data_IF_196606767716
#
_entry.id   IF_196606767716
#
_cell.length_a   1.000
_cell.length_b   1.000
_cell.length_c   1.000
_cell.angle_alpha   90.00
_cell.angle_beta   90.00
_cell.angle_gamma   90.00
#
_symmetry.space_group_name_H-M   'P 1'
#
loop_
_entity.id
_entity.type
_entity.pdbx_description
1 polymer ?
#
# COMPACT_ATOMS: atom_id res chain seq x y z
N UNK A 1 7.32 -14.67 13.46
CA UNK A 1 7.30 -16.07 13.06
C UNK A 1 8.23 -16.87 12.19
N UNK A 2 8.40 -18.04 12.44
CA UNK A 2 9.65 -19.11 11.79
C UNK A 2 10.27 -18.71 11.06
N UNK A 3 11.87 -18.70 10.85
CA UNK A 3 12.51 -18.41 9.76
C UNK A 3 12.84 -19.43 8.95
N UNK A 4 12.37 -21.04 9.80
CA UNK A 4 12.83 -21.70 9.75
C UNK A 4 11.81 -23.09 9.02
N UNK A 5 12.11 -24.21 8.35
CA UNK A 5 11.14 -25.37 8.10
C UNK A 5 10.01 -26.04 9.30
N UNK A 6 10.28 -25.71 10.27
CA UNK A 6 9.66 -26.53 11.30
C UNK A 6 8.48 -25.76 11.66
N UNK A 7 7.21 -26.69 12.45
CA UNK A 7 6.08 -25.76 12.29
C UNK A 7 6.52 -24.61 13.98
N UNK A 8 5.59 -23.92 14.11
CA UNK A 8 6.07 -22.58 14.56
C UNK A 8 4.76 -22.08 15.53
N UNK A 9 4.66 -21.95 16.85
CA UNK A 9 3.31 -21.20 17.16
C UNK A 9 3.84 -20.49 17.85
N UNK A 10 2.62 -19.33 17.85
CA UNK A 10 2.83 -17.98 18.54
C UNK A 10 1.03 -18.32 19.42
N UNK A 11 1.34 -17.82 20.57
CA UNK A 11 0.38 -17.44 21.44
C UNK A 11 -0.10 -15.98 21.92
N UNK A 12 -0.93 -15.54 21.80
CA UNK A 12 -1.30 -14.04 22.08
C UNK A 12 -2.21 -14.16 23.54
N UNK A 13 -1.85 -13.67 24.76
CA UNK A 13 -2.30 -13.19 25.73
C UNK A 13 -2.96 -11.53 25.59
N UNK A 14 -4.00 -11.86 26.21
CA UNK A 14 -4.60 -10.15 26.51
C UNK A 14 -5.31 -10.01 27.82
N UNK A 15 -5.08 -9.38 28.38
CA UNK A 15 -5.95 -8.47 29.89
C UNK A 15 -7.61 -9.05 29.49
N UNK A 16 -7.79 -8.99 30.87
CA UNK A 16 -9.11 -9.35 31.11
C UNK A 16 -10.02 -7.61 30.41
N UNK A 17 -9.42 -6.59 30.37
CA UNK A 17 -10.12 -5.16 29.69
C UNK A 17 -9.28 -4.81 28.66
N UNK A 18 -10.02 -5.30 27.36
CA UNK A 18 -9.94 -5.01 26.28
C UNK A 18 -10.44 -3.67 25.76
N UNK A 19 -10.38 -3.04 24.66
CA UNK A 19 -10.95 -2.00 24.30
C UNK A 19 -11.80 -2.66 22.99
N UNK A 20 -12.46 -2.11 22.61
CA UNK A 20 -13.11 -2.87 21.14
C UNK A 20 -12.11 -3.12 19.72
N UNK A 21 -11.43 -1.65 19.74
CA UNK A 21 -10.68 -1.66 18.95
C UNK A 21 -9.27 -2.94 19.17
N UNK A 22 -8.66 -3.03 20.05
CA UNK A 22 -7.67 -4.56 20.46
C UNK A 22 -7.96 -5.53 20.35
N UNK A 23 -9.99 -6.08 20.84
CA UNK A 23 -10.38 -7.36 20.40
C UNK A 23 -10.40 -7.38 19.16
N UNK A 24 -10.81 -6.86 18.32
CA UNK A 24 -11.31 -6.70 16.62
C UNK A 24 -9.50 -6.90 15.85
N UNK A 25 -8.57 -6.66 16.90
CA UNK A 25 -7.18 -6.68 15.93
C UNK A 25 -6.59 -7.99 16.72
N UNK A 26 -7.24 -8.64 17.63
CA UNK A 26 -6.87 -9.83 18.05
C UNK A 26 -7.58 -11.10 17.29
N UNK A 27 -8.89 -10.74 17.42
CA UNK A 27 -9.50 -11.78 16.71
C UNK A 27 -9.21 -11.99 14.63
N UNK A 28 -8.89 -10.85 14.32
CA UNK A 28 -8.55 -10.68 13.08
C UNK A 28 -6.96 -11.62 12.73
N UNK A 29 -5.96 -11.24 13.80
CA UNK A 29 -4.82 -12.28 13.96
C UNK A 29 -5.30 -13.68 14.59
N UNK A 30 -6.26 -14.06 14.64
CA UNK A 30 -6.68 -15.30 14.84
C UNK A 30 -7.29 -16.06 13.63
N UNK A 31 -7.88 -15.49 12.97
CA UNK A 31 -9.28 -15.93 12.04
C UNK A 31 -8.23 -16.02 10.68
N UNK A 32 -6.73 -14.85 10.18
CA UNK A 32 -6.15 -15.07 8.98
C UNK A 32 -4.64 -15.10 9.35
N UNK A 33 -4.17 -16.04 8.55
CA UNK A 33 -2.63 -15.89 8.18
C UNK A 33 -2.03 -14.98 6.82
N UNK A 34 -3.31 -14.19 6.56
CA UNK A 34 -2.63 -13.42 5.56
C UNK A 34 -2.18 -12.17 5.89
N UNK A 35 -1.17 -11.36 5.41
CA UNK A 35 -0.65 -10.29 5.99
C UNK A 35 -1.41 -9.44 5.30
N UNK A 36 -2.34 -9.16 3.97
CA UNK A 36 -3.06 -7.95 3.70
C UNK A 36 -4.24 -7.95 3.93
N UNK A 37 -5.15 -8.99 4.84
CA UNK A 37 -6.71 -8.63 5.17
C UNK A 37 -5.92 -8.13 6.60
N UNK A 38 -5.00 -8.85 7.75
CA UNK A 38 -4.25 -7.74 8.63
C UNK A 38 -4.20 -6.56 8.58
N UNK A 39 -3.76 -6.39 7.61
CA UNK A 39 -3.19 -4.84 7.20
C UNK A 39 -4.53 -4.39 7.01
N UNK A 40 -5.26 -4.14 6.03
CA UNK A 40 -6.64 -4.09 6.02
C UNK A 40 -7.45 -3.96 7.12
N UNK A 41 -7.50 -4.29 7.88
CA UNK A 41 -8.32 -4.28 8.81
C UNK A 41 -7.87 -3.25 9.92
N UNK A 42 -6.19 -3.48 10.13
CA UNK A 42 -5.47 -2.26 10.78
C UNK A 42 -5.66 -1.17 9.87
N UNK A 43 -5.70 -0.74 9.30
CA UNK A 43 -6.17 0.20 8.66
C UNK A 43 -7.08 0.64 8.29
N UNK A 44 -8.47 0.18 8.25
CA UNK A 44 -9.63 0.49 8.74
C UNK A 44 -10.24 1.00 10.03
N UNK A 45 -9.25 0.42 10.96
CA UNK A 45 -9.41 0.36 12.43
C UNK A 45 -8.52 1.65 13.33
N UNK A 46 -7.39 2.19 12.45
CA UNK A 46 -6.51 2.96 12.43
C UNK A 46 -6.88 4.33 12.44
N UNK A 47 -8.12 4.31 10.97
CA UNK A 47 -8.66 5.68 9.91
C UNK A 47 -7.30 5.89 9.14
N UNK A 48 -7.52 6.93 8.00
CA UNK A 48 -6.95 7.44 6.82
C UNK A 48 -5.33 8.64 7.59
N UNK A 49 -6.02 8.95 8.79
CA UNK A 49 -5.13 9.54 9.33
C UNK A 49 -3.93 9.15 10.60
N UNK A 50 -3.96 8.14 10.35
CA UNK A 50 -2.40 7.35 11.07
C UNK A 50 -1.70 6.18 10.36
N UNK A 51 -1.87 6.33 9.33
CA UNK A 51 -1.02 5.98 8.06
C UNK A 51 -0.02 6.94 8.04
N UNK A 52 0.26 7.72 9.15
CA UNK A 52 1.49 8.59 8.79
C UNK A 52 2.29 8.65 10.73
N UNK A 53 1.92 7.49 11.13
CA UNK A 53 2.50 7.26 12.26
C UNK A 53 4.17 6.79 11.66
N UNK A 54 4.95 8.33 12.09
CA UNK A 54 6.55 8.43 11.37
C UNK A 54 6.95 8.49 9.99
N UNK A 55 7.58 9.54 10.04
CA UNK A 55 8.87 9.74 8.66
C UNK A 55 9.36 8.38 8.24
N UNK A 56 8.60 7.70 7.40
CA UNK A 56 9.81 7.16 6.71
C UNK A 56 9.66 6.56 5.75
N UNK A 57 10.87 7.25 4.96
CA UNK A 57 11.34 7.12 3.44
C UNK A 57 10.52 6.25 2.07
N UNK A 58 9.78 7.58 1.85
CA UNK A 58 9.35 7.91 0.18
C UNK A 58 8.21 7.73 0.35
N UNK A 59 8.27 9.78 0.34
CA UNK A 59 7.21 10.40 0.38
C UNK A 59 6.69 10.73 -1.04
N UNK A 60 5.58 9.24 -1.57
CA UNK A 60 4.64 9.33 -2.84
C UNK A 60 3.84 11.11 -1.74
N UNK A 61 4.29 11.60 -2.67
CA UNK A 61 3.49 13.23 -2.38
C UNK A 61 2.25 12.53 -3.44
N UNK A 62 1.05 12.16 -2.80
CA UNK A 62 -0.29 12.26 -2.36
C UNK A 62 -0.63 13.66 -2.13
N UNK A 63 -0.68 14.75 -2.65
CA UNK A 63 -0.84 16.14 -2.11
C UNK A 63 -2.50 16.58 -1.81
N UNK A 64 -2.85 15.61 -2.31
CA UNK A 64 -4.51 15.22 -2.34
C UNK A 64 -5.42 14.42 -2.35
N UNK A 65 -4.84 13.14 -2.23
CA UNK A 65 -5.70 12.03 -1.84
C UNK A 65 -5.72 11.19 -0.57
N UNK A 66 -7.17 11.24 -0.11
CA UNK A 66 -7.17 10.79 0.59
C UNK A 66 -7.38 9.28 0.50
N UNK A 67 -6.76 8.12 0.72
CA UNK A 67 -6.63 6.87 0.18
C UNK A 67 -7.91 5.70 0.35
N UNK A 68 -8.73 6.73 1.64
CA UNK A 68 -10.01 5.76 2.37
C UNK A 68 -10.97 6.02 1.34
N UNK A 69 -11.19 7.48 1.08
CA UNK A 69 -12.11 7.80 0.04
C UNK A 69 -11.81 7.99 -1.14
N UNK A 70 -10.81 8.29 -2.08
CA UNK A 70 -10.46 8.13 -3.06
C UNK A 70 -10.00 6.53 -3.62
N UNK A 71 -10.64 5.42 -2.99
CA UNK A 71 -10.14 4.03 -3.49
C UNK A 71 -10.70 3.37 -4.63
N UNK A 72 -11.73 4.21 -4.65
CA UNK A 72 -12.55 3.54 -6.38
C UNK A 72 -11.59 4.56 -7.61
N UNK A 73 -12.12 5.58 -6.82
CA UNK A 73 -10.55 6.82 -8.25
C UNK A 73 -9.80 6.13 -8.25
N UNK A 74 -8.54 5.56 -7.48
CA UNK A 74 -7.15 5.06 -7.68
C UNK A 74 -7.63 4.09 -8.12
N UNK A 75 -8.54 2.67 -8.14
CA UNK A 75 -8.79 1.35 -8.78
C UNK A 75 -9.30 1.61 -10.49
N UNK A 76 -9.57 2.60 -10.61
CA UNK A 76 -10.49 3.06 -12.03
C UNK A 76 -9.05 3.72 -12.91
N UNK A 77 -8.19 4.35 -11.66
CA UNK A 77 -6.51 4.81 -12.58
C UNK A 77 -5.49 3.74 -12.77
N UNK A 78 -6.29 2.29 -11.86
CA UNK A 78 -4.74 1.65 -11.78
C UNK A 78 -5.78 0.21 -13.10
N UNK A 79 -6.60 0.08 -12.78
CA UNK A 79 -7.33 -0.64 -14.04
C UNK A 79 -6.73 0.08 -15.95
N UNK A 80 -7.02 1.49 -15.65
CA UNK A 80 -6.88 2.15 -17.15
C UNK A 80 -5.93 1.88 -17.14
N UNK A 81 -4.35 1.85 -16.53
CA UNK A 81 -3.17 1.92 -16.89
C UNK A 81 -2.78 0.47 -16.96
N UNK A 82 -2.97 -0.24 -16.36
CA UNK A 82 -3.36 -1.92 -16.72
C UNK A 82 -4.17 -2.34 -18.27
N UNK A 83 -4.47 -1.68 -18.53
CA UNK A 83 -5.36 -2.00 -19.62
C UNK A 83 -4.38 -1.27 -20.94
N UNK A 84 -3.77 0.21 -20.72
CA UNK A 84 -2.91 0.75 -21.83
C UNK A 84 -2.16 -0.04 -22.37
N UNK A 85 -0.91 -0.59 -20.44
CA UNK A 85 -0.05 -1.40 -20.78
C UNK A 85 -0.01 -2.89 -21.32
N UNK A 86 -1.20 -3.71 -21.88
CA UNK A 86 -1.58 -4.61 -21.94
C UNK A 86 -1.51 -4.31 -23.83
N UNK A 87 -1.76 -3.25 -24.16
CA UNK A 87 -2.15 -2.73 -25.54
C UNK A 87 -0.68 -2.57 -26.00
N UNK A 88 -0.28 -1.60 -25.33
CA UNK A 88 1.06 -0.86 -25.35
C UNK A 88 2.10 -0.88 -24.41
N UNK A 89 2.64 -2.22 -24.10
CA UNK A 89 3.45 -2.41 -23.00
C UNK A 89 4.94 -1.26 -23.19
N UNK A 90 5.46 -0.54 -24.29
CA UNK A 90 6.56 0.14 -24.76
C UNK A 90 5.87 1.75 -24.54
N UNK A 91 4.50 1.93 -24.81
CA UNK A 91 4.28 3.16 -24.69
C UNK A 91 4.86 4.11 -26.37
N UNK A 92 4.72 3.15 -27.28
CA UNK A 92 5.18 3.45 -28.67
C UNK A 92 4.04 4.01 -29.57
N UNK A 93 2.95 4.17 -29.14
CA UNK A 93 1.91 4.51 -29.70
C UNK A 93 1.48 6.24 -29.76
N UNK A 94 0.88 6.40 -31.00
CA UNK A 94 1.32 8.22 -31.10
C UNK A 94 0.44 8.60 -29.92
N UNK A 95 -0.47 8.49 -29.41
CA UNK A 95 -1.92 8.37 -28.01
C UNK A 95 -0.90 8.28 -26.75
N UNK A 96 0.26 7.65 -26.60
CA UNK A 96 0.95 7.42 -25.65
C UNK A 96 1.91 7.75 -25.02
N UNK A 97 2.09 8.93 -26.09
CA UNK A 97 3.60 9.18 -26.60
C UNK A 97 3.53 10.67 -25.19
N UNK A 98 2.82 11.50 -24.48
CA UNK A 98 2.70 12.84 -24.00
C UNK A 98 2.83 11.62 -22.57
N UNK A 99 2.46 10.70 -22.31
CA UNK A 99 2.18 10.01 -21.11
C UNK A 99 4.18 9.37 -21.11
N UNK A 100 4.70 8.98 -22.34
CA UNK A 100 5.80 8.51 -22.21
C UNK A 100 7.15 10.15 -21.82
N UNK A 101 6.52 11.10 -22.12
CA UNK A 101 7.57 12.06 -21.85
C UNK A 101 7.36 12.46 -20.37
N UNK A 102 6.11 12.64 -20.33
CA UNK A 102 5.58 12.93 -18.68
C UNK A 102 6.17 11.96 -17.37
N UNK A 103 6.47 10.62 -17.85
CA UNK A 103 7.15 9.53 -17.23
C UNK A 103 8.58 9.65 -17.47
N UNK A 104 9.34 9.42 -18.11
CA UNK A 104 10.84 10.26 -18.33
C UNK A 104 10.94 11.55 -17.42
N UNK A 105 10.60 12.12 -17.23
CA UNK A 105 10.56 13.86 -16.66
C UNK A 105 10.92 13.23 -15.33
N UNK A 106 9.61 12.28 -14.57
CA UNK A 106 9.16 11.97 -13.25
C UNK A 106 10.76 11.36 -13.00
N UNK A 107 10.87 10.09 -13.46
CA UNK A 107 12.26 9.20 -13.36
C UNK A 107 13.09 9.50 -13.05
N UNK A 108 13.27 10.57 -14.13
CA UNK A 108 14.73 11.47 -14.18
C UNK A 108 14.80 11.77 -12.71
N UNK A 109 13.96 12.53 -12.80
CA UNK A 109 13.55 13.31 -11.12
C UNK A 109 14.23 12.67 -10.07
N UNK A 110 13.94 11.32 -10.11
CA UNK A 110 13.35 10.21 -8.92
C UNK A 110 14.75 10.02 -8.77
N UNK A 111 15.71 9.36 -9.89
CA UNK A 111 17.00 8.79 -9.90
C UNK A 111 17.96 10.25 -9.29
N UNK A 112 18.08 11.34 -9.26
CA UNK A 112 18.74 11.98 -8.88
C UNK A 112 18.33 11.84 -7.07
N UNK A 113 17.31 11.75 -6.34
CA UNK A 113 17.30 11.40 -4.75
C UNK A 113 18.02 9.91 -4.13
N UNK A 114 18.09 8.95 -5.57
CA UNK A 114 18.77 7.81 -5.13
C UNK A 114 20.10 7.59 -5.36
N UNK A 115 20.72 8.82 -5.70
CA UNK A 115 22.29 8.70 -5.62
C UNK A 115 23.28 9.68 -4.19
N UNK A 116 21.83 10.24 -3.66
CA UNK A 116 22.12 10.93 -2.07
C UNK A 116 21.81 10.20 -0.77
N UNK A 117 21.97 9.08 -1.33
CA UNK A 117 21.89 8.30 0.33
C UNK A 117 22.72 7.06 0.12
#
# INVERSE_FOLDING_TARGET
MGRGGDESYCILMTGHKLSNEARIRMETMVQTNNGFTISETDLKLRGPGDITGLQQSGLVNLKIADLSHDQQVLNIARNAAIDMLSKDETLSLPEHEKIKQLLQKRLKNKLLWSRIS
#
